data_IF_269046456039
#
_entry.id   IF_269046456039
#
_cell.length_a   1.000
_cell.length_b   1.000
_cell.length_c   1.000
_cell.angle_alpha   90.00
_cell.angle_beta   90.00
_cell.angle_gamma   90.00
#
_symmetry.space_group_name_H-M   'P 1'
#
loop_
_entity.id
_entity.type
_entity.pdbx_description
1 polymer ?
#
# COMPACT_ATOMS: atom_id res chain seq x y z
N UNK A 1 16.80 -66.01 -19.02
CA UNK A 1 15.94 -64.81 -20.00
C UNK A 1 16.17 -63.00 -18.51
N UNK A 2 15.84 -62.46 -20.09
CA UNK A 2 15.69 -60.77 -19.70
C UNK A 2 14.38 -60.71 -18.91
N UNK A 3 15.04 -59.54 -17.67
CA UNK A 3 14.72 -57.93 -17.94
C UNK A 3 15.66 -57.31 -17.74
N UNK A 4 17.19 -56.56 -17.80
CA UNK A 4 16.72 -54.88 -17.40
C UNK A 4 15.54 -54.54 -17.77
N UNK A 5 15.57 -53.50 -16.46
CA UNK A 5 14.34 -52.41 -16.51
C UNK A 5 14.56 -51.30 -16.33
N UNK A 6 14.95 -50.22 -17.10
CA UNK A 6 15.53 -48.36 -16.79
C UNK A 6 14.92 -47.75 -16.14
N UNK A 7 16.02 -47.07 -15.55
CA UNK A 7 15.96 -45.72 -15.39
C UNK A 7 14.54 -45.12 -15.51
N UNK A 8 13.91 -44.77 -14.00
CA UNK A 8 13.25 -43.31 -14.04
C UNK A 8 13.86 -42.55 -13.65
N UNK A 9 14.46 -41.27 -13.62
CA UNK A 9 14.80 -40.43 -13.57
C UNK A 9 13.94 -38.69 -13.38
N UNK A 10 13.86 -38.94 -12.23
CA UNK A 10 12.59 -37.86 -11.28
C UNK A 10 13.95 -36.78 -11.69
N UNK A 11 13.72 -36.06 -12.68
CA UNK A 11 14.41 -35.17 -13.25
C UNK A 11 13.98 -33.88 -12.05
N UNK A 12 14.24 -33.57 -11.25
CA UNK A 12 14.00 -32.46 -10.31
C UNK A 12 13.95 -31.30 -11.21
N UNK A 13 13.16 -30.50 -11.70
CA UNK A 13 12.94 -29.16 -12.48
C UNK A 13 13.29 -28.47 -11.45
N UNK A 14 15.19 -27.41 -11.16
CA UNK A 14 15.40 -26.55 -10.46
C UNK A 14 14.80 -25.44 -11.12
N UNK A 15 12.97 -25.26 -10.72
CA UNK A 15 12.93 -23.95 -10.79
C UNK A 15 13.57 -22.50 -10.44
N UNK A 16 14.49 -22.37 -12.15
CA UNK A 16 15.32 -21.24 -11.95
C UNK A 16 14.68 -20.15 -11.59
N UNK A 17 15.42 -19.60 -10.08
CA UNK A 17 14.95 -18.23 -9.51
C UNK A 17 15.47 -17.19 -11.11
N UNK A 18 14.33 -16.74 -11.23
CA UNK A 18 14.64 -15.56 -12.80
C UNK A 18 14.96 -14.76 -11.26
N UNK A 19 16.74 -14.26 -11.43
CA UNK A 19 17.32 -13.28 -10.39
C UNK A 19 16.62 -11.92 -11.10
N UNK A 20 15.43 -11.02 -10.19
CA UNK A 20 14.92 -9.97 -10.90
C UNK A 20 15.98 -9.15 -10.30
N UNK A 21 16.28 -8.39 -11.38
CA UNK A 21 17.45 -7.38 -11.17
C UNK A 21 17.36 -5.84 -10.03
N UNK A 22 17.90 -5.01 -9.59
CA UNK A 22 17.87 -4.17 -8.97
C UNK A 22 16.63 -3.00 -9.65
N UNK A 23 17.13 -2.91 -11.03
CA UNK A 23 16.79 -1.60 -11.61
C UNK A 23 15.28 -2.07 -12.03
N UNK A 24 14.78 -3.18 -11.72
CA UNK A 24 13.66 -3.47 -12.72
C UNK A 24 12.67 -3.27 -11.23
N UNK A 25 13.17 -3.80 -10.24
CA UNK A 25 12.47 -3.33 -9.20
C UNK A 25 12.56 -2.30 -8.64
N UNK A 26 13.42 -1.03 -8.63
CA UNK A 26 13.45 0.63 -8.51
C UNK A 26 12.41 0.46 -9.84
N UNK A 27 12.19 0.25 -11.10
CA UNK A 27 11.41 0.62 -11.82
C UNK A 27 10.14 0.69 -11.34
N UNK A 28 9.64 -0.74 -11.11
CA UNK A 28 8.03 -1.06 -10.61
C UNK A 28 8.15 -0.17 -8.86
N UNK A 29 8.53 -0.24 -7.87
CA UNK A 29 8.36 1.03 -7.28
C UNK A 29 7.83 1.74 -7.67
N UNK A 30 8.37 2.73 -8.53
CA UNK A 30 8.11 4.47 -9.13
C UNK A 30 6.89 4.32 -9.90
N UNK A 31 6.42 3.23 -10.32
CA UNK A 31 5.56 2.97 -10.92
C UNK A 31 4.61 2.59 -10.59
N UNK A 32 3.84 1.83 -9.60
CA UNK A 32 3.25 1.57 -8.66
C UNK A 32 2.90 2.27 -7.37
N UNK A 33 4.30 2.83 -6.34
CA UNK A 33 3.70 3.46 -5.37
C UNK A 33 2.44 4.39 -5.62
N UNK A 34 3.26 5.48 -6.76
CA UNK A 34 1.80 6.57 -6.91
C UNK A 34 0.36 5.71 -6.85
N UNK A 35 0.39 4.81 -7.31
CA UNK A 35 -1.04 4.11 -7.36
C UNK A 35 -1.37 3.24 -6.23
N UNK A 36 -0.73 3.52 -5.05
CA UNK A 36 -1.23 3.30 -3.79
C UNK A 36 -0.11 1.65 -3.26
N UNK A 37 0.05 0.99 -4.62
CA UNK A 37 0.50 -0.15 -4.31
C UNK A 37 1.28 -0.71 -2.93
N UNK A 38 1.50 -1.31 -1.94
CA UNK A 38 2.24 -1.89 -1.12
C UNK A 38 3.14 -2.77 -1.17
N UNK A 39 4.32 -2.48 -0.48
CA UNK A 39 5.94 -2.91 -0.86
C UNK A 39 5.25 -4.95 -0.48
N UNK A 40 4.44 -5.16 0.15
CA UNK A 40 3.98 -6.28 -0.21
C UNK A 40 3.25 -6.99 -1.34
N UNK A 41 2.80 -5.75 -2.07
CA UNK A 41 1.57 -6.83 -3.62
C UNK A 41 2.73 -6.55 -4.26
N UNK A 42 3.71 -5.38 -4.36
CA UNK A 42 4.82 -5.52 -5.12
C UNK A 42 5.76 -6.61 -5.07
N UNK A 43 6.07 -7.28 -4.17
CA UNK A 43 6.88 -8.45 -3.83
C UNK A 43 6.39 -9.43 -4.10
N UNK A 44 5.28 -9.58 -4.00
CA UNK A 44 4.13 -10.48 -4.45
C UNK A 44 4.22 -10.82 -6.21
N UNK A 45 4.20 -9.75 -6.75
CA UNK A 45 4.05 -9.31 -8.29
C UNK A 45 5.47 -9.56 -8.71
N UNK A 46 6.58 -8.72 -8.36
CA UNK A 46 8.12 -9.38 -8.71
C UNK A 46 8.29 -10.85 -8.19
N UNK A 47 7.95 -11.45 -7.40
CA UNK A 47 8.00 -12.67 -6.94
C UNK A 47 9.46 -12.54 -6.18
N UNK A 48 9.55 -11.72 -5.39
CA UNK A 48 10.79 -11.41 -4.62
C UNK A 48 10.74 -11.11 -2.79
N UNK A 49 11.71 -11.07 -2.48
CA UNK A 49 11.33 -11.45 -0.80
C UNK A 49 11.13 -9.59 -0.49
N UNK A 50 9.92 -9.27 0.63
CA UNK A 50 9.47 -8.43 0.60
C UNK A 50 10.53 -7.63 1.39
N UNK A 51 12.11 -7.91 2.02
CA UNK A 51 12.86 -6.96 2.55
C UNK A 51 13.63 -6.57 1.47
N UNK A 52 13.61 -6.79 0.20
CA UNK A 52 14.62 -6.69 -1.15
C UNK A 52 13.98 -4.96 -1.42
N UNK A 53 12.55 -5.38 -1.71
CA UNK A 53 11.69 -4.31 -2.06
C UNK A 53 12.35 -3.15 -1.27
N UNK A 54 12.06 -3.50 0.23
CA UNK A 54 11.94 -2.41 1.45
C UNK A 54 13.20 -1.99 1.37
N UNK A 55 14.36 -2.28 0.94
CA UNK A 55 15.88 -1.76 0.58
C UNK A 55 16.05 -0.68 -0.16
N UNK A 56 15.63 -1.41 -1.51
CA UNK A 56 15.30 -0.77 -2.80
C UNK A 56 14.75 0.64 -2.21
N UNK A 57 13.34 0.52 -1.78
CA UNK A 57 12.48 1.77 -2.12
C UNK A 57 13.30 2.34 -0.47
N UNK A 58 14.05 2.31 0.10
CA UNK A 58 14.88 3.07 1.19
C UNK A 58 16.16 3.92 0.52
N UNK A 59 16.53 3.16 -0.29
CA UNK A 59 17.80 3.54 -1.09
C UNK A 59 17.23 4.73 -2.07
N UNK A 60 15.91 4.41 -2.68
CA UNK A 60 15.38 5.67 -3.42
C UNK A 60 14.47 7.21 -2.51
N UNK A 61 14.29 6.91 -0.74
CA UNK A 61 14.01 7.90 -0.52
C UNK A 61 12.52 7.81 -0.52
N UNK A 62 11.49 6.94 -0.95
CA UNK A 62 10.77 6.78 -0.97
C UNK A 62 10.02 6.14 0.20
N UNK A 63 9.11 7.67 0.95
CA UNK A 63 8.54 6.97 1.63
C UNK A 63 7.17 5.77 1.57
N UNK A 64 6.93 5.31 2.72
CA UNK A 64 5.85 3.95 3.16
C UNK A 64 4.53 5.05 2.58
N UNK A 65 3.93 4.64 1.90
CA UNK A 65 2.55 4.81 1.22
C UNK A 65 1.71 5.01 2.51
N UNK A 66 1.18 6.03 2.65
CA UNK A 66 0.04 6.14 3.97
C UNK A 66 -0.79 4.50 3.80
N UNK A 67 -0.64 3.71 4.70
CA UNK A 67 -1.71 2.37 4.55
C UNK A 67 -2.74 2.86 5.14
N UNK A 68 -3.00 3.90 6.15
CA UNK A 68 -4.64 4.52 5.89
C UNK A 68 -5.54 4.73 5.48
N UNK A 69 -5.20 5.16 4.36
CA UNK A 69 -6.64 5.23 3.55
C UNK A 69 -6.97 3.56 3.16
N UNK A 70 -5.82 2.95 2.55
CA UNK A 70 -6.47 1.37 1.91
C UNK A 70 -6.92 0.65 4.04
N UNK A 71 -6.39 1.21 5.24
CA UNK A 71 -7.25 0.17 6.26
C UNK A 71 -8.37 0.85 6.87
N UNK A 72 -8.57 2.19 6.17
CA UNK A 72 -9.54 2.66 6.53
C UNK A 72 -11.03 2.47 5.63
N UNK A 73 -10.73 2.33 4.06
CA UNK A 73 -11.60 1.45 3.26
C UNK A 73 -12.26 0.06 3.48
N UNK A 74 -10.83 -0.73 3.65
CA UNK A 74 -10.64 -2.33 4.78
C UNK A 74 -11.50 -2.34 5.66
N UNK A 75 -12.07 -1.11 6.08
CA UNK A 75 -12.51 -1.48 7.63
C UNK A 75 -14.05 -0.59 7.57
N UNK A 76 -14.01 -0.07 6.48
CA UNK A 76 -15.62 1.25 6.35
C UNK A 76 -16.27 1.03 5.10
N UNK A 77 -15.57 0.10 4.25
CA UNK A 77 -16.24 0.07 2.94
C UNK A 77 -15.40 1.23 2.06
N UNK A 78 -15.59 0.39 0.91
CA UNK A 78 -14.45 1.01 -0.61
C UNK A 78 -14.48 2.47 -0.71
N UNK A 79 -15.69 2.67 -0.86
CA UNK A 79 -16.62 4.19 -0.34
C UNK A 79 -16.21 4.73 0.21
N UNK A 80 -15.82 4.90 1.74
CA UNK A 80 -15.69 5.30 3.08
C UNK A 80 -14.49 6.27 2.73
N UNK A 81 -13.15 6.00 1.93
CA UNK A 81 -11.83 7.17 2.13
C UNK A 81 -12.93 8.28 0.73
N UNK A 82 -13.49 8.00 0.11
CA UNK A 82 -13.93 9.33 -1.18
C UNK A 82 -15.33 9.65 0.05
N UNK A 83 -16.19 9.26 0.44
CA UNK A 83 -17.64 9.86 1.30
C UNK A 83 -16.40 10.86 2.49
N UNK A 84 -15.29 10.08 3.28
CA UNK A 84 -14.79 10.86 4.26
C UNK A 84 -14.10 12.30 3.51
N UNK A 85 -13.25 12.27 2.16
CA UNK A 85 -12.60 13.36 1.81
C UNK A 85 -13.64 14.35 1.10
N UNK A 86 -14.58 14.00 0.47
CA UNK A 86 -16.25 14.70 -0.13
C UNK A 86 -16.61 15.62 1.51
N UNK A 87 -16.96 14.85 2.72
CA UNK A 87 -17.08 15.48 3.66
C UNK A 87 -16.50 16.31 4.46
N UNK A 88 -14.85 16.27 3.87
CA UNK A 88 -13.96 17.60 4.57
C UNK A 88 -13.74 18.40 3.81
N UNK A 89 -14.02 17.54 2.25
CA UNK A 89 -13.66 19.48 0.96
C UNK A 89 -15.22 20.43 1.54
N UNK A 90 -16.56 19.52 2.22
CA UNK A 90 -17.72 20.19 2.19
C UNK A 90 -17.36 20.87 3.42
N UNK A 91 -16.58 20.91 4.29
CA UNK A 91 -16.22 21.74 5.32
C UNK A 91 -17.03 20.80 6.71
N UNK A 92 -17.29 20.31 6.58
CA UNK A 92 -17.83 18.91 7.36
C UNK A 92 -16.92 19.08 8.70
N UNK A 93 -18.22 19.57 10.10
CA UNK A 93 -17.49 19.22 11.42
C UNK A 93 -16.88 18.04 11.55
N UNK A 94 -16.19 17.94 12.86
CA UNK A 94 -15.85 16.81 13.41
C UNK A 94 -16.65 15.79 13.72
N UNK A 95 -18.01 16.48 14.36
CA UNK A 95 -19.34 15.83 14.95
C UNK A 95 -19.88 15.30 13.82
N UNK A 96 -19.82 16.12 12.56
CA UNK A 96 -21.15 15.05 11.52
C UNK A 96 -20.17 14.03 11.01
N UNK A 97 -18.71 13.79 10.41
CA UNK A 97 -17.71 13.07 10.49
C UNK A 97 -18.14 11.65 11.31
N UNK A 98 -18.20 12.06 12.34
CA UNK A 98 -18.21 10.96 13.43
C UNK A 98 -19.77 10.38 13.93
N UNK A 99 -20.54 11.04 13.41
CA UNK A 99 -22.11 10.58 13.09
C UNK A 99 -21.82 9.54 12.01
N UNK A 100 -21.39 10.22 10.86
CA UNK A 100 -21.15 9.33 9.65
C UNK A 100 -20.42 8.11 10.03
N UNK A 101 -19.02 7.84 10.89
CA UNK A 101 -18.52 6.71 10.22
C UNK A 101 -18.81 6.10 11.87
N UNK A 102 -19.44 6.58 12.92
CA UNK A 102 -19.36 5.89 14.03
C UNK A 102 -18.26 5.89 15.20
N UNK A 103 -18.05 7.32 14.92
CA UNK A 103 -16.33 7.51 15.89
C UNK A 103 -17.07 8.58 17.03
N UNK A 104 -15.75 8.77 17.68
CA UNK A 104 -15.91 9.64 18.96
C UNK A 104 -15.50 10.76 18.07
N UNK A 105 -15.74 12.10 18.82
CA UNK A 105 -15.65 13.26 17.98
C UNK A 105 -13.92 13.42 17.94
N UNK A 106 -13.48 13.19 18.53
CA UNK A 106 -11.72 13.23 18.94
C UNK A 106 -11.18 12.11 18.26
N UNK A 107 -11.87 11.31 18.25
CA UNK A 107 -11.12 10.38 16.60
C UNK A 107 -11.56 10.59 15.38
N UNK A 108 -12.78 11.01 15.32
CA UNK A 108 -12.94 12.11 13.80
C UNK A 108 -11.93 13.03 13.73
N UNK A 109 -11.82 13.82 14.68
CA UNK A 109 -10.39 14.86 14.68
C UNK A 109 -9.01 14.30 14.12
N UNK A 110 -8.38 13.02 15.21
CA UNK A 110 -7.44 12.84 14.52
C UNK A 110 -7.15 11.86 13.45
N UNK A 111 -8.52 11.08 12.71
CA UNK A 111 -8.61 10.67 11.16
C UNK A 111 -8.71 12.47 10.23
N UNK A 112 -9.44 13.18 10.34
CA UNK A 112 -9.16 14.45 9.82
C UNK A 112 -7.71 14.96 9.63
N UNK A 113 -7.27 14.65 10.71
CA UNK A 113 -5.48 15.47 10.83
C UNK A 113 -4.85 14.41 9.70
N UNK A 114 -4.32 12.71 10.16
CA UNK A 114 -3.69 11.75 9.63
C UNK A 114 -3.95 12.03 7.86
N UNK A 115 -4.95 12.05 7.81
CA UNK A 115 -5.70 12.10 5.81
C UNK A 115 -4.84 13.68 5.46
N UNK A 116 -5.14 14.44 6.27
CA UNK A 116 -5.60 16.00 5.54
C UNK A 116 -4.61 17.29 6.37
N UNK A 117 -4.11 16.43 7.04
CA UNK A 117 -2.99 17.46 7.88
C UNK A 117 -2.16 18.11 7.00
N UNK A 118 -1.64 17.55 5.94
CA UNK A 118 -0.69 18.38 4.71
C UNK A 118 -1.42 19.76 3.85
N UNK A 119 -3.09 19.60 4.03
CA UNK A 119 -3.57 20.98 3.65
C UNK A 119 -4.10 21.82 4.38
N UNK A 120 -3.96 22.42 5.67
CA UNK A 120 -4.56 22.58 6.36
C UNK A 120 -3.65 24.31 7.23
N UNK A 121 -2.02 23.64 6.92
CA UNK A 121 -0.95 24.80 7.20
C UNK A 121 -1.15 26.45 6.67
N UNK A 122 -1.67 26.01 4.96
CA UNK A 122 -2.04 27.22 4.10
C UNK A 122 -3.20 28.14 4.10
N UNK A 123 -4.05 27.94 4.97
CA UNK A 123 -5.28 29.11 5.21
C UNK A 123 -5.70 29.56 6.43
N UNK A 124 -4.49 29.65 7.24
CA UNK A 124 -3.97 30.33 8.35
C UNK A 124 -2.96 31.81 7.49
N UNK A 125 -3.75 32.40 6.50
CA UNK A 125 -3.06 33.62 6.36
C UNK A 125 -4.41 34.65 5.61
N UNK A 126 -5.22 35.00 7.14
CA UNK A 126 -5.20 36.83 6.97
C UNK A 126 -6.21 36.46 8.26
N UNK A 127 -5.34 37.73 9.23
CA UNK A 127 -5.53 38.97 9.84
C UNK A 127 -4.61 39.64 10.00
#
# INVERSE_FOLDING_TARGET
MRTKKPCSGEQSMKKGHRKVEKEEIVSKIRELKPKGWSDRAIATELKVKIGKIARCRKQLQIKRGNLFPRHFTETYGDDAFTQLQSMVESGATGEEIAKCFGFTRQNASLVKMKLFAWSWETTKTKT
#
